data_IF_382684447311
#
_entry.id   IF_382684447311
#
_cell.length_a   1.000
_cell.length_b   1.000
_cell.length_c   1.000
_cell.angle_alpha   90.00
_cell.angle_beta   90.00
_cell.angle_gamma   90.00
#
_symmetry.space_group_name_H-M   'P 1'
#
loop_
_entity.id
_entity.type
_entity.pdbx_description
1 polymer ?
#
# COMPACT_ATOMS: atom_id res chain seq x y z
N UNK A 1 53.33 -58.37 -6.27
CA UNK A 1 52.11 -59.62 -6.77
C UNK A 1 51.39 -59.48 -6.51
N UNK A 2 50.72 -59.71 -7.69
CA UNK A 2 50.19 -61.00 -8.47
C UNK A 2 48.84 -61.27 -8.14
N UNK A 3 47.56 -61.65 -9.18
CA UNK A 3 47.23 -62.01 -10.40
C UNK A 3 46.12 -61.70 -10.90
N UNK A 4 46.23 -60.66 -12.07
CA UNK A 4 45.78 -61.42 -13.40
C UNK A 4 44.10 -62.06 -13.23
N UNK A 5 43.84 -61.60 -14.75
CA UNK A 5 43.01 -62.04 -15.87
C UNK A 5 41.50 -63.01 -15.94
N UNK A 6 40.79 -62.50 -16.99
CA UNK A 6 40.04 -63.35 -17.42
C UNK A 6 38.73 -62.18 -17.61
N UNK A 7 38.85 -61.65 -19.69
CA UNK A 7 38.61 -62.41 -20.22
C UNK A 7 36.70 -62.27 -20.66
N UNK A 8 36.59 -62.27 -21.95
CA UNK A 8 35.51 -62.44 -22.73
C UNK A 8 34.34 -62.27 -22.16
N UNK A 9 33.30 -61.59 -23.07
CA UNK A 9 33.13 -61.55 -24.11
C UNK A 9 31.42 -61.79 -23.96
N UNK A 10 30.71 -60.94 -24.46
CA UNK A 10 29.01 -61.00 -25.18
C UNK A 10 29.17 -60.01 -25.82
N UNK A 11 28.72 -60.06 -26.67
CA UNK A 11 27.89 -59.07 -28.38
C UNK A 11 26.55 -59.36 -27.87
N UNK A 12 25.84 -58.49 -27.74
CA UNK A 12 24.28 -58.66 -27.09
C UNK A 12 24.36 -57.17 -28.35
N UNK A 13 23.53 -57.51 -28.83
CA UNK A 13 22.40 -57.34 -29.70
C UNK A 13 21.61 -56.47 -29.70
N UNK A 14 21.94 -55.15 -30.89
CA UNK A 14 21.02 -53.76 -30.70
C UNK A 14 19.36 -53.99 -31.18
N UNK A 15 18.81 -54.52 -29.98
CA UNK A 15 17.16 -54.15 -29.93
C UNK A 15 16.88 -52.77 -29.65
N UNK A 16 16.59 -52.47 -30.92
CA UNK A 16 16.27 -51.40 -30.75
C UNK A 16 14.72 -50.64 -30.15
N UNK A 17 14.26 -49.77 -29.54
CA UNK A 17 12.97 -49.89 -29.34
C UNK A 17 11.84 -50.64 -29.60
N UNK A 18 11.02 -51.42 -29.05
CA UNK A 18 10.11 -51.61 -30.01
C UNK A 18 8.80 -50.88 -29.84
N UNK A 19 8.22 -51.16 -31.01
CA UNK A 19 6.82 -50.40 -31.57
C UNK A 19 6.09 -49.79 -30.44
N UNK A 20 5.79 -50.99 -29.46
CA UNK A 20 5.07 -51.08 -28.62
C UNK A 20 5.09 -49.89 -27.44
N UNK A 21 7.28 -49.58 -27.49
CA UNK A 21 7.45 -48.64 -26.76
C UNK A 21 7.41 -46.88 -27.01
N UNK A 22 7.42 -47.51 -28.43
CA UNK A 22 7.38 -45.60 -28.88
C UNK A 22 5.73 -45.30 -28.89
N UNK A 23 4.80 -46.50 -29.32
CA UNK A 23 2.97 -45.77 -28.44
C UNK A 23 3.00 -45.85 -27.72
N UNK A 24 3.85 -46.24 -26.58
CA UNK A 24 3.54 -46.16 -25.09
C UNK A 24 4.03 -44.83 -24.78
N UNK A 25 5.24 -44.45 -25.31
CA UNK A 25 5.72 -43.19 -25.23
C UNK A 25 4.96 -41.54 -26.00
N UNK A 26 4.28 -42.64 -26.72
CA UNK A 26 3.28 -41.00 -27.67
C UNK A 26 2.18 -41.12 -26.95
N UNK A 27 1.65 -42.62 -26.15
CA UNK A 27 0.90 -42.08 -25.53
C UNK A 27 0.62 -41.11 -24.51
N UNK A 28 1.92 -41.64 -23.87
CA UNK A 28 1.90 -40.51 -22.77
C UNK A 28 2.55 -39.41 -22.36
N UNK A 29 3.28 -39.06 -23.60
CA UNK A 29 3.04 -37.80 -24.05
C UNK A 29 1.86 -36.77 -24.70
N UNK A 30 0.73 -37.38 -24.75
CA UNK A 30 -0.78 -36.99 -25.25
C UNK A 30 -1.51 -36.57 -23.95
N UNK A 31 -1.11 -37.26 -22.87
CA UNK A 31 -1.72 -37.71 -21.25
C UNK A 31 -1.05 -36.93 -20.52
N UNK A 32 -0.52 -35.42 -20.75
CA UNK A 32 -0.18 -33.98 -20.10
C UNK A 32 -0.61 -33.29 -21.01
N UNK A 33 -1.47 -32.81 -20.11
CA UNK A 33 -2.28 -31.80 -20.91
C UNK A 33 -1.21 -30.81 -20.45
N UNK A 34 -1.30 -29.72 -21.37
CA UNK A 34 -0.48 -28.67 -22.05
C UNK A 34 0.24 -27.49 -20.35
N UNK A 35 1.28 -27.70 -20.02
CA UNK A 35 1.66 -26.87 -18.89
C UNK A 35 2.02 -25.66 -19.42
N UNK A 36 2.51 -25.63 -20.97
CA UNK A 36 2.05 -24.12 -22.21
C UNK A 36 0.75 -23.52 -22.35
N UNK A 37 -0.35 -24.30 -21.67
CA UNK A 37 -2.23 -23.41 -21.92
C UNK A 37 -2.08 -23.41 -20.33
N UNK A 38 -1.26 -23.75 -19.02
CA UNK A 38 -1.49 -23.12 -17.86
C UNK A 38 -0.62 -21.90 -18.02
N UNK A 39 0.57 -21.86 -18.86
CA UNK A 39 1.55 -20.87 -18.72
C UNK A 39 0.87 -19.98 -19.82
N UNK A 40 -0.39 -20.05 -20.82
CA UNK A 40 -1.06 -18.52 -21.48
C UNK A 40 -1.80 -18.55 -20.73
N UNK A 41 -2.83 -18.84 -19.62
CA UNK A 41 -3.78 -18.76 -18.76
C UNK A 41 -3.02 -17.13 -17.88
N UNK A 42 -1.77 -17.71 -17.99
CA UNK A 42 -0.84 -16.70 -16.61
C UNK A 42 -0.70 -15.55 -17.60
N UNK A 43 -0.76 -15.34 -19.10
CA UNK A 43 -0.36 -14.24 -19.68
C UNK A 43 -0.75 -13.26 -20.35
N UNK A 44 -2.35 -12.52 -19.52
CA UNK A 44 -2.79 -11.43 -19.86
C UNK A 44 -3.04 -11.20 -18.29
N UNK A 45 -2.36 -10.85 -17.11
CA UNK A 45 -2.49 -10.36 -15.96
C UNK A 45 -2.30 -8.81 -16.35
N UNK A 46 -3.27 -8.01 -15.85
CA UNK A 46 -3.38 -6.21 -16.40
C UNK A 46 -2.30 -5.72 -15.72
N UNK A 47 -1.67 -5.16 -16.31
CA UNK A 47 -0.38 -4.19 -15.85
C UNK A 47 -0.63 -2.81 -15.98
N UNK A 48 -0.40 -1.70 -15.09
CA UNK A 48 -0.95 -0.21 -14.92
C UNK A 48 0.80 -0.24 -15.31
N UNK A 49 0.59 0.90 -16.14
CA UNK A 49 2.08 1.31 -16.80
C UNK A 49 2.93 2.64 -15.42
N UNK A 50 1.82 3.32 -15.12
CA UNK A 50 2.10 4.13 -14.22
C UNK A 50 1.81 3.82 -12.74
N UNK A 51 2.17 2.64 -12.43
CA UNK A 51 1.99 1.59 -11.34
C UNK A 51 2.71 2.18 -9.93
N UNK A 52 4.25 2.37 -10.23
CA UNK A 52 5.18 2.33 -9.45
C UNK A 52 4.96 4.14 -9.23
N UNK A 53 4.63 5.04 -9.86
CA UNK A 53 4.29 6.77 -9.62
C UNK A 53 2.86 6.35 -8.81
N UNK A 54 1.87 5.74 -8.79
CA UNK A 54 0.73 5.63 -8.30
C UNK A 54 1.00 5.42 -6.98
N UNK A 55 2.04 4.41 -6.66
CA UNK A 55 2.36 4.26 -5.37
C UNK A 55 3.37 4.72 -5.03
N UNK A 56 4.18 5.61 -5.75
CA UNK A 56 4.93 6.66 -5.31
C UNK A 56 3.93 7.80 -4.33
N UNK A 57 2.90 8.44 -5.19
CA UNK A 57 2.29 9.31 -4.99
C UNK A 57 1.07 8.69 -3.60
N UNK A 58 1.01 7.57 -3.61
CA UNK A 58 0.20 7.06 -2.29
C UNK A 58 1.01 7.08 -1.58
N UNK A 59 2.43 7.20 -1.39
CA UNK A 59 3.42 7.27 0.04
C UNK A 59 3.84 8.41 -0.03
N UNK A 60 3.60 9.55 -0.49
CA UNK A 60 3.95 10.99 -0.76
C UNK A 60 2.49 11.77 0.18
N UNK A 61 1.09 10.84 -0.26
CA UNK A 61 0.01 11.71 0.71
C UNK A 61 -0.26 11.09 2.15
N UNK A 62 0.68 9.46 2.37
CA UNK A 62 0.79 8.99 3.68
C UNK A 62 1.72 9.84 4.41
N UNK A 63 2.82 10.23 3.58
CA UNK A 63 3.81 11.11 4.32
C UNK A 63 3.28 12.47 4.42
N UNK A 64 2.57 13.09 3.80
CA UNK A 64 2.24 14.33 4.29
C UNK A 64 0.71 13.99 5.10
N UNK A 65 -0.25 13.04 5.20
CA UNK A 65 -1.19 12.34 6.22
C UNK A 65 -0.26 12.85 7.90
N UNK A 66 0.68 11.77 7.92
CA UNK A 66 1.75 11.96 9.03
C UNK A 66 1.92 13.20 9.86
N UNK A 67 2.61 13.69 8.59
CA UNK A 67 2.60 15.52 8.98
C UNK A 67 1.96 16.18 9.56
N UNK A 68 0.66 16.17 8.97
CA UNK A 68 -0.33 17.03 9.74
C UNK A 68 -1.11 16.10 10.90
N UNK A 69 -0.42 14.76 11.29
CA UNK A 69 -1.16 14.23 12.55
C UNK A 69 -0.46 14.71 13.68
N UNK A 70 1.02 15.13 13.41
CA UNK A 70 2.04 15.80 14.37
C UNK A 70 2.14 17.04 14.18
N UNK A 71 1.34 17.76 13.39
CA UNK A 71 0.87 18.93 13.74
C UNK A 71 -0.02 19.27 14.45
N UNK A 72 -1.37 18.73 14.66
CA UNK A 72 -2.36 18.65 15.49
C UNK A 72 -2.17 17.95 16.73
N UNK A 73 -1.16 16.89 17.01
CA UNK A 73 -0.76 16.96 18.01
C UNK A 73 -0.08 17.62 18.92
N UNK A 74 1.19 18.48 18.52
CA UNK A 74 1.79 19.58 18.37
C UNK A 74 0.79 20.48 18.90
N UNK A 75 -0.23 21.29 18.48
CA UNK A 75 -1.51 22.51 18.28
C UNK A 75 -2.29 21.99 19.59
N UNK A 76 -2.41 20.49 20.16
CA UNK A 76 -3.20 20.18 21.15
C UNK A 76 -1.91 20.11 22.18
N UNK A 77 -1.16 20.00 22.43
CA UNK A 77 -0.35 19.56 23.60
C UNK A 77 0.41 21.60 23.55
N UNK A 78 0.44 22.78 22.88
CA UNK A 78 -0.13 23.63 23.33
C UNK A 78 -0.81 24.28 23.98
N UNK A 79 -2.30 24.35 23.56
CA UNK A 79 -3.45 24.39 23.88
C UNK A 79 -3.91 23.32 25.12
N UNK A 80 -3.46 22.57 25.39
CA UNK A 80 -3.07 21.53 27.06
C UNK A 80 -2.12 22.51 27.82
N UNK A 81 -1.08 23.14 27.75
CA UNK A 81 -0.17 23.72 28.13
C UNK A 81 -0.55 24.89 28.47
N UNK A 82 -1.42 26.20 27.90
CA UNK A 82 -2.27 27.32 27.93
C UNK A 82 -3.37 27.19 28.72
N UNK A 83 -4.25 25.92 28.56
CA UNK A 83 -5.23 25.56 29.69
C UNK A 83 -4.73 25.20 31.40
N UNK A 84 -3.09 24.37 31.30
CA UNK A 84 -2.89 24.27 32.18
C UNK A 84 -2.37 25.72 33.10
N UNK A 85 -1.95 26.54 32.44
CA UNK A 85 -1.54 27.64 33.06
C UNK A 85 -2.45 28.40 33.35
N UNK A 86 -3.91 28.74 32.79
CA UNK A 86 -5.07 29.31 32.89
C UNK A 86 -5.23 28.85 34.36
N UNK A 87 -5.82 27.21 34.61
CA UNK A 87 -6.25 26.79 36.02
C UNK A 87 -4.99 27.06 36.95
N UNK A 88 -3.82 26.96 36.70
CA UNK A 88 -3.14 27.55 37.69
C UNK A 88 -2.92 28.63 38.59
N UNK A 89 -3.39 29.79 37.33
CA UNK A 89 -3.84 31.25 37.58
C UNK A 89 -5.04 31.51 38.17
N UNK A 90 -6.05 30.53 37.98
CA UNK A 90 -7.01 30.62 38.74
C UNK A 90 -6.78 29.84 40.02
N UNK A 91 -6.36 29.00 40.20
CA UNK A 91 -6.14 28.33 41.74
C UNK A 91 -5.75 29.54 42.59
N UNK A 92 -4.13 29.77 42.27
CA UNK A 92 -3.79 31.06 42.91
C UNK A 92 -4.24 32.33 43.23
N UNK A 93 -5.23 32.68 42.38
CA UNK A 93 -6.51 33.79 42.51
C UNK A 93 -7.44 33.83 43.25
N UNK A 94 -7.71 32.31 43.74
CA UNK A 94 -9.03 31.65 44.27
C UNK A 94 -7.99 31.46 45.93
N UNK A 95 -6.75 30.74 45.97
CA UNK A 95 -5.79 31.01 47.19
C UNK A 95 -5.62 32.33 47.72
N UNK A 96 -5.81 32.77 47.02
CA UNK A 96 -5.47 34.25 47.53
C UNK A 96 -6.74 35.26 48.37
N UNK A 97 -7.83 34.74 47.83
CA UNK A 97 -8.95 35.54 48.17
C UNK A 97 -9.33 34.87 49.57
N UNK A 98 -8.97 33.75 49.56
CA UNK A 98 -9.26 32.80 51.30
C UNK A 98 -8.31 33.37 52.37
N UNK A 99 -7.00 33.78 51.90
CA UNK A 99 -5.97 34.14 52.75
C UNK A 99 -6.33 35.76 53.67
N UNK A 100 -5.93 35.61 55.39
CA UNK A 100 -7.07 36.71 55.65
C UNK A 100 -5.76 37.74 55.61
N UNK A 101 -4.46 37.58 56.10
CA UNK A 101 -3.21 38.14 56.16
C UNK A 101 -2.39 37.18 54.72
N UNK A 102 -1.68 38.39 53.93
CA UNK A 102 -0.74 37.97 52.99
C UNK A 102 0.49 38.47 53.70
N UNK A 103 1.35 38.18 53.49
CA UNK A 103 2.97 38.42 54.11
C UNK A 103 3.84 39.08 52.54
N UNK A 104 4.77 40.31 53.21
CA UNK A 104 5.41 40.96 51.53
C UNK A 104 6.12 39.79 50.66
N UNK A 105 6.69 38.23 51.46
CA UNK A 105 7.66 37.69 50.60
C UNK A 105 6.36 37.28 49.73
N UNK A 106 5.34 36.48 50.21
CA UNK A 106 4.10 36.19 49.25
C UNK A 106 3.34 37.10 48.22
N UNK A 107 3.36 38.10 48.74
CA UNK A 107 3.17 39.13 47.15
C UNK A 107 3.67 39.54 46.64
N UNK A 108 5.15 39.70 46.67
CA UNK A 108 6.11 39.56 45.92
C UNK A 108 6.30 38.43 44.89
N UNK A 109 6.33 37.10 45.03
CA UNK A 109 5.86 35.53 44.78
C UNK A 109 5.04 35.76 43.54
N UNK A 110 3.87 36.38 44.09
CA UNK A 110 2.24 36.07 43.39
C UNK A 110 2.49 37.77 42.23
N UNK A 111 3.10 38.63 42.85
CA UNK A 111 3.59 39.37 41.56
C UNK A 111 3.88 39.16 40.33
N UNK A 112 5.32 38.32 40.73
CA UNK A 112 6.43 37.71 39.75
C UNK A 112 5.74 36.78 38.99
N UNK A 113 5.11 35.92 39.81
CA UNK A 113 4.21 34.64 38.97
C UNK A 113 3.26 34.80 37.97
N UNK A 114 2.15 36.58 38.25
CA UNK A 114 1.65 37.25 37.61
C UNK A 114 2.10 37.52 36.41
N UNK A 115 3.47 38.34 36.49
CA UNK A 115 4.20 38.66 35.32
C UNK A 115 4.52 37.33 34.49
N UNK A 116 4.78 36.48 34.43
CA UNK A 116 5.45 35.10 34.27
C UNK A 116 4.04 34.95 33.22
N UNK A 117 2.91 34.44 33.79
CA UNK A 117 1.66 33.59 33.09
C UNK A 117 1.16 34.55 31.91
N UNK A 118 0.91 36.15 32.44
CA UNK A 118 1.14 36.61 31.16
C UNK A 118 2.07 37.18 30.40
N UNK A 119 3.03 37.11 30.43
CA UNK A 119 4.13 36.87 28.84
C UNK A 119 4.22 35.54 28.67
N UNK A 120 3.68 34.44 29.46
CA UNK A 120 3.74 33.03 29.31
C UNK A 120 2.53 32.78 27.84
N UNK A 121 1.18 33.48 28.64
CA UNK A 121 0.00 33.36 27.72
C UNK A 121 0.54 34.06 26.54
N UNK A 122 0.67 34.90 26.21
CA UNK A 122 1.17 35.96 24.97
C UNK A 122 1.81 34.91 24.21
N UNK A 123 2.86 34.48 24.73
CA UNK A 123 4.03 33.43 23.88
C UNK A 123 3.22 32.57 23.45
N UNK A 124 2.22 31.81 24.29
CA UNK A 124 1.77 30.21 24.22
C UNK A 124 0.84 31.00 22.71
N UNK A 125 -0.07 31.63 22.91
CA UNK A 125 -0.86 32.17 21.77
C UNK A 125 -0.43 32.54 20.58
N UNK A 126 0.98 33.29 20.66
CA UNK A 126 1.28 33.31 19.31
C UNK A 126 2.07 31.95 18.56
N UNK A 127 2.36 31.18 19.34
CA UNK A 127 2.80 29.91 18.99
C UNK A 127 1.38 29.06 18.80
N UNK A 128 0.67 28.59 19.32
CA UNK A 128 -0.62 28.45 18.79
C UNK A 128 -0.86 28.38 17.49
N UNK A 129 -1.06 30.28 17.22
CA UNK A 129 -1.36 30.87 16.03
C UNK A 129 -0.47 30.54 14.88
N UNK A 130 0.67 30.22 15.42
CA UNK A 130 1.75 30.13 14.30
C UNK A 130 1.86 28.28 13.97
N UNK A 131 0.98 27.40 14.98
CA UNK A 131 0.90 26.24 14.69
C UNK A 131 -0.36 26.37 13.93
N UNK A 132 -1.17 26.59 14.04
CA UNK A 132 -2.74 26.85 13.34
C UNK A 132 -2.61 27.29 11.60
N UNK A 133 -1.52 27.94 11.48
CA UNK A 133 -0.87 28.92 9.99
C UNK A 133 -0.50 27.25 8.96
N UNK A 134 0.71 26.13 10.36
CA UNK A 134 1.60 25.47 9.17
C UNK A 134 0.26 24.36 9.21
N UNK A 135 -0.30 24.00 10.29
CA UNK A 135 -1.50 22.93 10.04
C UNK A 135 -2.79 23.30 8.80
N UNK A 136 -3.02 24.42 8.64
CA UNK A 136 -3.93 25.19 7.34
C UNK A 136 -2.67 24.71 5.76
N UNK A 137 -1.63 25.17 6.25
CA UNK A 137 -0.49 24.68 5.08
C UNK A 137 -0.40 23.71 4.33
N UNK A 138 -0.47 22.83 5.63
CA UNK A 138 -0.48 20.78 5.79
C UNK A 138 -1.76 20.27 5.08
N UNK A 139 -3.12 20.89 5.98
CA UNK A 139 -4.25 20.47 4.76
C UNK A 139 -4.31 20.85 3.35
N UNK A 140 -3.92 21.44 3.09
CA UNK A 140 -3.87 21.69 1.45
C UNK A 140 -3.24 21.58 0.99
N UNK A 141 -1.82 21.04 1.54
CA UNK A 141 -0.74 19.86 0.74
C UNK A 141 -1.34 18.47 0.61
N UNK A 142 -2.19 18.07 1.77
CA UNK A 142 -3.06 16.91 2.21
C UNK A 142 -3.79 16.78 0.95
N UNK A 143 -4.65 17.68 0.55
CA UNK A 143 -5.62 17.90 -0.33
C UNK A 143 -5.22 17.86 -2.05
N UNK A 144 -4.25 18.49 -1.92
CA UNK A 144 -3.24 18.67 -3.09
C UNK A 144 -2.79 16.88 -3.32
N UNK A 145 -1.97 16.29 -2.79
CA UNK A 145 -1.35 15.26 -2.62
C UNK A 145 -3.05 14.01 -2.85
N UNK A 146 -4.10 14.11 -2.39
CA UNK A 146 -4.80 13.08 -2.45
C UNK A 146 -5.44 13.58 -3.98
N UNK A 147 -5.71 14.86 -4.54
CA UNK A 147 -6.24 14.72 -5.82
C UNK A 147 -5.01 13.90 -7.06
N UNK A 148 -4.27 14.61 -6.64
CA UNK A 148 -2.92 13.75 -7.36
C UNK A 148 -3.03 12.14 -7.73
N UNK A 149 -3.45 11.71 -6.92
CA UNK A 149 -3.23 10.39 -5.86
C UNK A 149 -4.87 9.49 -6.69
N UNK A 150 -6.03 10.48 -6.99
CA UNK A 150 -7.55 10.35 -7.53
C UNK A 150 -7.42 10.18 -9.03
N UNK A 151 -7.15 10.92 -9.45
CA UNK A 151 -6.25 11.20 -10.71
C UNK A 151 -5.32 10.09 -11.56
N UNK A 152 -4.71 9.36 -10.40
CA UNK A 152 -4.35 8.40 -11.35
C UNK A 152 -5.06 6.72 -11.03
N UNK A 153 -5.68 6.70 -9.99
CA UNK A 153 -6.60 5.96 -9.42
C UNK A 153 -8.03 5.61 -10.43
N UNK A 154 -8.46 7.07 -11.27
CA UNK A 154 -9.37 7.16 -12.14
C UNK A 154 -8.56 6.41 -14.16
N UNK A 155 -7.66 6.44 -13.84
CA UNK A 155 -7.26 6.42 -15.10
C UNK A 155 -6.14 4.95 -14.90
N UNK A 156 -6.28 4.28 -14.07
CA UNK A 156 -5.98 2.82 -13.80
C UNK A 156 -7.30 2.26 -13.66
N UNK A 157 -8.31 2.58 -13.39
CA UNK A 157 -9.61 2.04 -13.18
C UNK A 157 -10.28 1.97 -14.95
N UNK A 158 -10.11 3.26 -15.49
CA UNK A 158 -10.42 3.63 -16.95
C UNK A 158 -9.69 1.80 -17.72
N UNK A 159 -8.35 2.36 -17.59
CA UNK A 159 -7.42 1.09 -18.22
C UNK A 159 -7.93 -0.07 -17.62
N UNK A 160 -8.13 -0.72 -16.73
CA UNK A 160 -8.44 -2.03 -16.30
C UNK A 160 -9.41 -2.37 -16.65
N UNK A 161 -10.93 -1.11 -16.83
CA UNK A 161 -12.08 -1.92 -17.28
C UNK A 161 -11.93 -1.80 -19.24
N UNK A 162 -11.00 -1.22 -19.80
CA UNK A 162 -10.81 -1.53 -21.58
C UNK A 162 -10.21 -2.94 -21.87
N UNK A 163 -9.38 -2.80 -20.29
CA UNK A 163 -8.62 -4.84 -20.75
C UNK A 163 -9.05 -5.35 -20.29
N UNK A 164 -10.25 -5.34 -19.63
CA UNK A 164 -11.28 -6.49 -18.90
C UNK A 164 -12.19 -6.41 -20.59
N UNK A 165 -12.52 -5.56 -21.00
CA UNK A 165 -13.53 -5.51 -22.63
C UNK A 165 -12.94 -6.11 -23.73
N UNK A 166 -11.30 -5.97 -23.72
CA UNK A 166 -10.57 -6.64 -24.95
C UNK A 166 -10.87 -8.26 -24.48
N UNK A 167 -10.45 -8.68 -23.17
CA UNK A 167 -9.97 -9.99 -22.59
C UNK A 167 -11.23 -10.61 -22.86
N UNK A 168 -12.95 -9.73 -22.39
CA UNK A 168 -13.81 -10.76 -22.76
C UNK A 168 -14.13 -10.97 -24.47
N UNK A 169 -14.11 -10.08 -25.28
CA UNK A 169 -14.52 -9.90 -26.47
C UNK A 169 -13.61 -10.97 -27.09
N UNK A 170 -11.86 -11.31 -26.92
CA UNK A 170 -11.17 -12.40 -27.25
C UNK A 170 -11.50 -13.89 -26.69
N UNK A 171 -12.01 -13.54 -25.08
CA UNK A 171 -12.73 -14.92 -25.20
C UNK A 171 -14.20 -15.36 -25.52
N UNK A 172 -15.27 -14.53 -26.01
CA UNK A 172 -16.31 -14.43 -26.90
C UNK A 172 -16.04 -15.03 -28.51
N UNK A 173 -14.60 -14.53 -28.98
CA UNK A 173 -14.48 -14.67 -30.68
C UNK A 173 -13.98 -15.85 -30.42
N UNK A 174 -12.87 -16.37 -28.97
CA UNK A 174 -12.68 -17.75 -28.84
C UNK A 174 -13.78 -19.21 -29.36
N UNK A 175 -14.85 -18.69 -28.14
CA UNK A 175 -15.68 -19.68 -27.75
C UNK A 175 -16.81 -19.78 -29.22
N UNK A 176 -17.07 -18.57 -29.35
CA UNK A 176 -17.65 -18.75 -30.68
C UNK A 176 -17.23 -19.53 -32.18
N UNK A 177 -15.48 -19.72 -32.30
CA UNK A 177 -14.78 -20.15 -33.20
C UNK A 177 -15.07 -21.77 -32.48
N UNK A 178 -14.63 -22.44 -31.50
CA UNK A 178 -14.68 -23.61 -30.88
C UNK A 178 -16.31 -24.00 -31.29
N UNK A 179 -17.04 -23.06 -31.43
CA UNK A 179 -18.88 -23.78 -31.21
C UNK A 179 -19.12 -24.15 -32.98
N UNK A 180 -18.55 -23.09 -33.73
CA UNK A 180 -18.41 -23.34 -35.35
C UNK A 180 -17.65 -24.48 -35.60
N UNK A 181 -16.81 -24.55 -34.99
CA UNK A 181 -15.30 -25.80 -35.28
C UNK A 181 -16.41 -27.07 -34.98
N UNK A 182 -17.11 -27.15 -33.77
CA UNK A 182 -17.65 -28.32 -33.44
C UNK A 182 -19.33 -28.57 -33.99
N UNK A 183 -19.75 -27.16 -34.66
CA UNK A 183 -20.92 -27.41 -35.22
C UNK A 183 -20.74 -27.96 -36.67
N UNK A 184 -19.50 -28.01 -36.90
CA UNK A 184 -19.30 -28.31 -38.74
C UNK A 184 -18.55 -29.83 -38.46
N UNK A 185 -17.96 -30.63 -37.45
CA UNK A 185 -17.83 -31.58 -37.45
C UNK A 185 -19.04 -32.68 -37.18
N UNK A 186 -20.37 -32.46 -36.50
CA UNK A 186 -21.63 -32.56 -36.12
C UNK A 186 -22.49 -33.05 -37.35
N UNK A 187 -22.20 -32.04 -38.47
CA UNK A 187 -22.83 -32.25 -40.15
C UNK A 187 -22.18 -33.09 -40.65
N UNK A 188 -20.42 -33.11 -40.64
CA UNK A 188 -19.79 -34.29 -41.46
C UNK A 188 -20.21 -35.82 -41.15
N UNK A 189 -20.93 -35.84 -40.14
CA UNK A 189 -21.05 -37.49 -39.09
C UNK A 189 -21.96 -37.81 -39.59
N UNK A 190 -22.91 -37.04 -40.12
CA UNK A 190 -24.47 -38.26 -40.30
C UNK A 190 -24.86 -37.83 -42.10
#
# INVERSE_FOLDING_TARGET
MQEAAGAAGEISEFAGPSEEEELQRQARAVAQPDETEALNWTMKKFRFPLERLLNYRRSRLAGEQARLEKLLAEQAGLEQRRAALEREERMVNESLRRLPVISSEQLAAIASFRRFAASEAVRLAAEIHAAAGRVAAQRDAVLSARREVEVLEKLRERRLHDWRREVDQETERQTAELVVARWALSRESG
#
